data_IF_305495384838
#
_entry.id   IF_305495384838
#
_cell.length_a   1.000
_cell.length_b   1.000
_cell.length_c   1.000
_cell.angle_alpha   90.00
_cell.angle_beta   90.00
_cell.angle_gamma   90.00
#
_symmetry.space_group_name_H-M   'P 1'
#
loop_
_entity.id
_entity.type
_entity.pdbx_description
1 polymer ?
#
# COMPACT_ATOMS: atom_id res chain seq x y z
N UNK A 1 54.31 67.23 22.70
CA UNK A 1 53.83 66.64 24.01
C UNK A 1 53.52 65.36 23.63
N UNK A 2 54.09 63.96 23.89
CA UNK A 2 54.92 63.37 25.16
C UNK A 2 55.20 62.33 24.52
N UNK A 3 56.39 61.90 24.51
CA UNK A 3 57.10 60.52 24.81
C UNK A 3 57.19 58.99 24.14
N UNK A 4 57.67 58.77 22.77
CA UNK A 4 59.01 57.76 23.15
C UNK A 4 58.45 56.94 24.32
N UNK A 5 59.47 55.57 23.23
CA UNK A 5 59.80 54.35 24.00
C UNK A 5 58.87 53.18 24.41
N UNK A 6 59.10 51.79 23.59
CA UNK A 6 59.22 50.68 24.55
C UNK A 6 59.27 49.39 23.17
N UNK A 7 60.20 49.68 22.28
CA UNK A 7 61.06 48.41 22.31
C UNK A 7 60.71 46.96 21.76
N UNK A 8 61.46 46.81 20.56
CA UNK A 8 61.74 45.63 19.38
C UNK A 8 61.38 44.05 19.93
N UNK A 9 60.93 44.07 21.24
CA UNK A 9 60.55 42.37 21.44
C UNK A 9 59.69 42.09 21.21
N UNK A 10 58.75 41.86 20.17
CA UNK A 10 58.07 40.56 19.76
C UNK A 10 57.55 39.72 18.27
N UNK A 11 58.09 40.45 17.45
CA UNK A 11 58.23 40.62 16.55
C UNK A 11 58.46 39.52 15.52
N UNK A 12 59.90 39.03 16.23
CA UNK A 12 60.91 37.81 16.75
C UNK A 12 60.18 36.57 16.61
N UNK A 13 59.12 36.37 17.13
CA UNK A 13 58.22 35.00 17.79
C UNK A 13 57.55 34.93 16.47
N UNK A 14 57.31 35.76 15.62
CA UNK A 14 55.93 35.33 14.67
C UNK A 14 56.88 34.65 13.22
N UNK A 15 58.05 35.25 13.15
CA UNK A 15 58.74 34.69 12.39
C UNK A 15 59.30 32.93 11.91
N UNK A 16 59.09 32.36 13.05
CA UNK A 16 59.81 30.88 13.18
C UNK A 16 59.49 30.37 12.06
N UNK A 17 59.75 29.93 10.54
CA UNK A 17 58.83 28.58 10.48
C UNK A 17 58.88 27.74 10.78
N UNK A 18 57.27 27.52 11.15
CA UNK A 18 56.64 26.48 11.42
C UNK A 18 57.80 25.23 10.75
N UNK A 19 57.95 24.19 11.93
CA UNK A 19 58.96 23.13 11.46
C UNK A 19 58.11 22.57 10.09
N UNK A 20 58.49 22.41 8.71
CA UNK A 20 57.52 22.45 7.80
C UNK A 20 57.55 20.73 8.13
N UNK A 21 55.89 20.48 8.16
CA UNK A 21 55.38 19.16 8.41
C UNK A 21 56.16 18.86 7.22
N UNK A 22 56.78 17.72 6.81
CA UNK A 22 57.34 17.30 5.87
C UNK A 22 55.99 16.53 5.43
N UNK A 23 55.46 16.91 4.13
CA UNK A 23 54.52 16.78 3.58
C UNK A 23 55.19 15.58 3.06
N UNK A 24 54.29 14.89 4.22
CA UNK A 24 54.81 13.26 3.69
C UNK A 24 52.98 13.37 3.25
N UNK A 25 53.76 12.89 1.68
CA UNK A 25 52.86 12.56 0.59
C UNK A 25 51.74 11.12 1.14
N UNK A 26 50.57 11.70 1.52
CA UNK A 26 49.79 10.60 2.38
C UNK A 26 49.10 10.11 1.17
N UNK A 27 49.84 9.32 0.22
CA UNK A 27 49.44 8.57 -0.97
C UNK A 27 48.64 7.68 -0.39
N UNK A 28 47.30 7.96 -1.26
CA UNK A 28 46.06 6.90 -0.82
C UNK A 28 45.21 6.46 0.06
N UNK A 29 44.03 7.60 0.14
CA UNK A 29 43.26 6.93 0.43
C UNK A 29 43.03 5.41 -0.40
N UNK A 30 42.28 4.48 0.38
CA UNK A 30 41.95 3.02 0.04
C UNK A 30 40.83 3.54 -0.94
N UNK A 31 40.33 2.90 -2.49
CA UNK A 31 39.48 3.49 -3.08
C UNK A 31 38.20 3.09 -2.52
N UNK A 32 37.83 2.20 -1.48
CA UNK A 32 36.82 2.18 -0.68
C UNK A 32 36.72 2.49 0.63
N UNK A 33 37.33 3.79 0.83
CA UNK A 33 36.49 4.84 1.95
C UNK A 33 36.06 6.03 2.11
N UNK A 34 34.88 6.21 3.34
CA UNK A 34 34.83 7.72 2.90
C UNK A 34 35.72 8.79 3.20
N UNK A 35 35.67 9.88 2.44
CA UNK A 35 36.66 10.93 2.70
C UNK A 35 36.31 11.64 4.07
N UNK A 36 35.47 11.96 4.40
CA UNK A 36 34.82 12.86 5.58
C UNK A 36 33.68 12.34 5.78
N UNK A 37 33.85 11.78 7.52
CA UNK A 37 32.44 11.64 8.37
C UNK A 37 31.92 12.31 9.18
N UNK A 38 30.85 12.70 9.30
CA UNK A 38 30.28 13.31 10.54
C UNK A 38 30.49 12.92 11.98
N UNK A 39 30.77 11.58 12.05
CA UNK A 39 30.89 10.42 13.16
C UNK A 39 32.08 9.54 12.79
N UNK A 40 33.03 9.13 13.78
CA UNK A 40 33.83 8.12 13.88
C UNK A 40 33.32 6.82 14.11
N UNK A 41 32.42 6.84 15.33
CA UNK A 41 31.44 5.66 15.54
C UNK A 41 29.85 5.59 14.64
N UNK A 42 29.27 4.43 14.60
CA UNK A 42 27.89 4.49 14.17
C UNK A 42 27.40 3.02 14.64
N UNK A 43 26.52 3.72 15.26
CA UNK A 43 25.56 2.30 15.90
C UNK A 43 25.27 1.07 14.85
N UNK A 44 25.04 -0.14 14.99
CA UNK A 44 25.21 -1.15 14.66
C UNK A 44 23.90 -1.04 13.27
N UNK A 45 22.70 -0.66 13.57
CA UNK A 45 21.41 -0.62 13.21
C UNK A 45 20.89 -2.06 12.01
N UNK A 46 20.23 -1.71 11.40
CA UNK A 46 19.72 -2.99 10.44
C UNK A 46 19.85 -2.57 9.16
N UNK A 47 19.67 -3.76 8.68
CA UNK A 47 19.65 -3.49 6.82
C UNK A 47 18.21 -3.52 6.42
N UNK A 48 18.00 -1.95 5.65
CA UNK A 48 16.81 -2.13 5.29
C UNK A 48 15.70 -3.22 5.00
N UNK A 49 14.99 -3.36 5.00
CA UNK A 49 13.50 -3.95 4.53
C UNK A 49 12.80 -3.15 3.77
N UNK A 50 12.81 -3.14 2.59
CA UNK A 50 12.01 -2.14 1.89
C UNK A 50 10.21 -3.14 1.54
N UNK A 51 9.89 -2.32 2.53
CA UNK A 51 8.09 -2.49 2.48
C UNK A 51 7.45 -1.98 0.93
N UNK A 52 8.01 -0.27 0.92
CA UNK A 52 7.17 0.18 -0.01
C UNK A 52 7.67 -0.47 -1.55
N UNK A 53 7.46 -1.24 -1.88
CA UNK A 53 7.83 -1.33 -3.25
C UNK A 53 9.05 -1.08 -4.14
N UNK A 54 10.25 -0.68 -3.37
CA UNK A 54 11.53 0.39 -3.75
C UNK A 54 12.58 -0.71 -4.48
N UNK A 55 12.22 -0.75 -6.01
CA UNK A 55 12.95 -1.69 -7.20
C UNK A 55 14.12 -0.65 -7.23
N UNK A 56 14.53 0.30 -6.36
CA UNK A 56 15.88 1.44 -6.44
C UNK A 56 17.13 0.51 -6.59
N UNK A 57 17.92 0.35 -7.43
CA UNK A 57 19.58 -0.46 -7.48
C UNK A 57 19.52 -1.72 -7.57
N UNK A 58 17.84 -2.02 -8.22
CA UNK A 58 17.84 -3.71 -8.36
C UNK A 58 17.71 -3.97 -9.98
N UNK A 59 18.40 -2.80 -10.85
CA UNK A 59 18.37 -2.83 -12.15
C UNK A 59 19.51 -2.46 -12.20
N UNK A 60 20.59 -2.84 -13.87
CA UNK A 60 21.65 -2.43 -14.25
C UNK A 60 21.20 -1.15 -14.65
N UNK A 61 22.50 -0.58 -14.19
CA UNK A 61 22.71 1.33 -15.04
C UNK A 61 23.65 1.56 -15.78
N UNK A 62 25.09 1.02 -15.34
CA UNK A 62 26.27 1.24 -16.19
C UNK A 62 26.90 0.08 -17.30
N UNK A 63 26.66 -0.82 -16.54
CA UNK A 63 27.01 -2.21 -17.16
C UNK A 63 25.82 -3.05 -18.20
N UNK A 64 27.05 -4.12 -18.94
CA UNK A 64 25.34 -4.60 -19.47
C UNK A 64 25.16 -5.67 -18.55
N UNK A 65 26.32 -6.66 -18.21
CA UNK A 65 25.95 -7.32 -17.39
C UNK A 65 26.43 -7.10 -15.57
N UNK A 66 25.10 -7.86 -14.91
CA UNK A 66 25.89 -7.62 -13.28
C UNK A 66 25.48 -8.89 -12.27
N UNK A 67 26.05 -8.51 -11.36
CA UNK A 67 25.75 -9.61 -9.93
C UNK A 67 25.12 -9.13 -8.79
N UNK A 68 23.93 -9.67 -8.44
CA UNK A 68 22.67 -8.79 -7.56
C UNK A 68 22.53 -9.94 -6.65
N UNK A 69 22.32 -9.67 -5.67
CA UNK A 69 22.28 -10.02 -4.00
C UNK A 69 20.56 -10.48 -4.23
N UNK A 70 20.64 -11.77 -3.51
CA UNK A 70 19.67 -12.85 -3.28
C UNK A 70 19.23 -12.43 -1.61
N UNK A 71 19.71 -11.82 -0.74
CA UNK A 71 19.51 -12.27 0.85
C UNK A 71 19.82 -10.40 2.05
N UNK A 72 19.48 -10.27 2.18
CA UNK A 72 20.12 -9.18 3.20
C UNK A 72 21.51 -9.18 3.59
N UNK A 73 22.29 -8.29 3.28
CA UNK A 73 23.79 -8.83 4.06
C UNK A 73 24.25 -7.58 4.23
N UNK A 74 25.28 -7.10 5.18
CA UNK A 74 26.58 -6.04 5.81
C UNK A 74 27.80 -6.75 4.73
N UNK A 75 28.21 -5.96 4.04
CA UNK A 75 29.22 -6.29 3.27
C UNK A 75 30.86 -5.70 3.37
N UNK A 76 31.42 -6.09 4.12
CA UNK A 76 32.89 -5.61 4.39
C UNK A 76 33.37 -4.72 2.95
N UNK A 77 34.05 -3.95 3.00
CA UNK A 77 34.99 -3.32 2.10
C UNK A 77 36.30 -3.72 1.45
N UNK A 78 36.89 -5.25 2.48
CA UNK A 78 37.18 -5.74 2.04
C UNK A 78 37.02 -7.30 0.42
N UNK A 79 36.02 -7.75 1.56
CA UNK A 79 35.10 -8.71 0.38
C UNK A 79 34.60 -7.69 -1.12
N UNK A 80 34.40 -6.28 -0.95
CA UNK A 80 34.23 -6.23 -1.98
C UNK A 80 35.51 -5.74 -2.99
N UNK A 81 36.72 -5.34 -2.21
CA UNK A 81 37.68 -5.51 -2.81
C UNK A 81 38.44 -6.27 -3.69
N UNK A 82 37.98 -7.94 -2.92
CA UNK A 82 38.32 -8.89 -3.23
C UNK A 82 37.41 -9.20 -4.65
N UNK A 83 36.00 -8.94 -4.54
CA UNK A 83 35.70 -9.51 -5.43
C UNK A 83 35.85 -8.52 -6.76
N UNK A 84 35.89 -7.13 -6.42
CA UNK A 84 36.49 -6.31 -7.54
C UNK A 84 37.61 -7.29 -8.27
N UNK A 85 38.74 -7.38 -7.75
CA UNK A 85 39.41 -7.68 -7.96
C UNK A 85 40.16 -9.16 -8.78
N UNK A 86 38.82 -10.31 -8.12
CA UNK A 86 38.50 -11.03 -9.18
C UNK A 86 38.05 -11.15 -10.87
N UNK A 87 36.53 -9.86 -10.41
CA UNK A 87 36.54 -9.58 -11.23
C UNK A 87 37.54 -8.82 -12.42
N UNK A 88 38.20 -7.68 -11.97
CA UNK A 88 38.73 -6.83 -12.97
C UNK A 88 40.35 -8.14 -13.50
N UNK A 89 40.83 -8.93 -12.73
CA UNK A 89 41.37 -10.05 -13.32
C UNK A 89 41.10 -10.81 -14.92
N UNK A 90 39.64 -11.38 -14.18
CA UNK A 90 38.59 -12.43 -15.74
C UNK A 90 38.55 -10.95 -16.77
N UNK A 91 37.86 -10.28 -17.06
CA UNK A 91 38.01 -9.23 -17.72
C UNK A 91 38.99 -9.17 -18.40
N UNK A 92 40.24 -8.66 -17.98
CA UNK A 92 41.44 -8.28 -18.60
C UNK A 92 41.42 -8.60 -19.67
N UNK A 93 41.67 -9.59 -20.33
CA UNK A 93 41.43 -9.64 -21.96
C UNK A 93 40.75 -9.26 -22.85
N UNK A 94 39.81 -8.33 -22.38
CA UNK A 94 38.96 -7.42 -23.58
C UNK A 94 39.20 -6.67 -23.08
N UNK A 95 39.73 -5.89 -23.71
CA UNK A 95 40.23 -4.21 -23.87
C UNK A 95 39.12 -3.61 -24.25
N UNK A 96 38.99 -2.39 -22.99
CA UNK A 96 37.68 -1.61 -23.15
C UNK A 96 36.72 -1.81 -22.19
N UNK A 97 37.10 -3.24 -21.58
CA UNK A 97 35.72 -3.63 -20.09
C UNK A 97 36.17 -3.24 -18.88
N UNK A 98 35.20 -2.58 -17.93
CA UNK A 98 35.06 -2.10 -16.87
C UNK A 98 34.27 -2.81 -15.79
N UNK A 99 34.96 -2.61 -14.72
CA UNK A 99 33.76 -3.09 -13.84
C UNK A 99 33.37 -1.82 -12.78
N UNK A 100 32.46 -1.87 -12.87
CA UNK A 100 31.44 -0.62 -12.21
C UNK A 100 30.87 -1.66 -10.79
N UNK A 101 31.17 -1.13 -9.60
CA UNK A 101 30.10 -0.97 -8.26
C UNK A 101 29.54 -0.42 -7.96
N UNK A 102 28.24 -0.52 -7.70
CA UNK A 102 26.80 0.30 -7.36
C UNK A 102 26.88 0.32 -5.91
N UNK A 103 27.50 -0.34 -5.10
CA UNK A 103 27.28 0.30 -3.77
C UNK A 103 28.76 0.87 -3.17
N UNK A 104 29.05 1.59 -2.09
CA UNK A 104 30.05 2.30 -1.58
C UNK A 104 29.83 1.87 -0.13
N UNK A 105 31.10 1.54 1.02
CA UNK A 105 31.00 1.61 2.00
C UNK A 105 31.22 2.08 2.78
N UNK A 106 30.10 3.14 3.14
CA UNK A 106 29.86 4.02 3.80
C UNK A 106 29.96 4.06 5.57
N UNK A 107 29.49 2.84 5.98
CA UNK A 107 29.39 2.65 7.39
C UNK A 107 30.91 2.00 8.44
N UNK A 108 30.88 2.87 9.25
CA UNK A 108 31.86 2.37 9.96
C UNK A 108 32.13 1.42 11.09
N UNK A 109 32.58 0.47 10.91
CA UNK A 109 31.85 -1.03 12.14
C UNK A 109 33.21 -1.26 12.62
N UNK A 110 32.87 -0.90 14.44
CA UNK A 110 33.55 -0.86 15.36
C UNK A 110 33.32 -2.37 16.04
N UNK A 111 34.35 -2.69 16.25
CA UNK A 111 34.34 -4.04 17.17
C UNK A 111 35.05 -3.76 18.30
N UNK A 112 35.17 -4.18 19.71
CA UNK A 112 35.38 -4.31 20.84
C UNK A 112 36.36 -5.83 20.84
N UNK A 113 37.47 -6.02 21.26
CA UNK A 113 39.08 -6.96 21.53
C UNK A 113 37.91 -8.25 21.86
N UNK A 114 38.14 -9.27 21.55
CA UNK A 114 37.13 -10.38 21.77
C UNK A 114 37.91 -10.56 23.65
N UNK A 115 39.11 -10.50 23.86
CA UNK A 115 39.48 -10.66 25.03
C UNK A 115 38.79 -9.58 25.91
N UNK A 116 38.06 -8.37 25.92
CA UNK A 116 37.92 -7.40 26.83
C UNK A 116 35.99 -7.70 27.28
N UNK A 117 36.17 -7.66 28.58
CA UNK A 117 34.30 -8.19 28.93
C UNK A 117 33.46 -7.18 28.70
N UNK A 118 32.12 -6.93 28.62
CA UNK A 118 31.22 -6.40 28.02
C UNK A 118 31.30 -5.03 29.28
N UNK A 119 30.59 -3.77 28.44
CA UNK A 119 30.59 -2.89 29.17
C UNK A 119 31.95 -1.89 29.13
N UNK A 120 32.28 -0.93 29.54
CA UNK A 120 32.95 0.13 29.33
C UNK A 120 32.92 0.72 27.90
N UNK A 121 31.69 1.06 27.44
CA UNK A 121 31.71 1.56 26.02
C UNK A 121 31.96 1.22 24.83
N UNK A 122 32.26 1.35 24.11
CA UNK A 122 32.32 1.05 22.50
C UNK A 122 33.51 0.92 21.82
N UNK A 123 33.73 -0.45 21.63
CA UNK A 123 35.17 -0.84 20.51
C UNK A 123 35.62 0.72 19.55
N UNK A 124 36.74 0.67 18.90
CA UNK A 124 37.79 1.47 18.17
C UNK A 124 36.73 0.89 17.19
N UNK A 125 36.99 2.21 15.91
CA UNK A 125 36.82 1.62 14.01
C UNK A 125 38.26 0.06 14.01
N UNK A 126 37.11 -0.37 12.71
CA UNK A 126 37.81 -2.10 12.72
C UNK A 126 37.93 -1.63 11.14
N UNK A 127 36.81 -1.86 10.50
CA UNK A 127 36.69 -1.47 8.81
C UNK A 127 34.80 -1.03 8.53
N UNK A 128 35.41 -0.62 6.97
CA UNK A 128 33.81 0.15 6.19
C UNK A 128 33.45 -1.23 5.80
N UNK A 129 32.08 -1.03 5.68
CA UNK A 129 31.02 -2.10 5.12
C UNK A 129 29.92 -1.14 4.74
N UNK A 130 28.99 -1.68 3.72
CA UNK A 130 27.86 -1.12 3.20
C UNK A 130 26.77 -1.81 3.58
N UNK A 131 25.24 -1.93 3.54
CA UNK A 131 24.23 -2.41 3.53
C UNK A 131 23.48 -2.68 2.27
N UNK A 132 23.36 -3.84 1.88
CA UNK A 132 22.98 -4.16 0.37
C UNK A 132 21.80 -4.83 1.16
N UNK A 133 20.48 -4.70 0.24
CA UNK A 133 19.16 -4.94 0.40
C UNK A 133 19.01 -6.16 -0.30
N UNK A 134 18.27 -6.97 -0.10
CA UNK A 134 17.89 -8.02 -1.24
C UNK A 134 17.30 -7.12 -2.85
N UNK A 135 17.70 -8.13 -3.31
CA UNK A 135 17.85 -7.70 -5.05
C UNK A 135 18.68 -6.50 -5.20
N UNK A 136 19.84 -5.72 -4.41
CA UNK A 136 20.90 -5.02 -4.74
C UNK A 136 22.04 -5.59 -5.75
N UNK A 137 21.84 -4.91 -6.71
CA UNK A 137 23.19 -4.82 -7.56
C UNK A 137 24.35 -4.50 -7.27
N UNK A 138 25.12 -5.36 -7.10
CA UNK A 138 26.48 -5.17 -6.31
C UNK A 138 28.12 -4.51 -7.55
N UNK A 139 27.74 -5.31 -8.20
CA UNK A 139 28.98 -5.34 -9.19
C UNK A 139 28.51 -5.01 -10.76
N UNK A 140 28.72 -4.28 -11.74
CA UNK A 140 28.15 -4.51 -13.13
C UNK A 140 29.38 -4.22 -13.73
N UNK A 141 29.47 -5.22 -15.10
CA UNK A 141 30.51 -5.31 -15.99
C UNK A 141 29.94 -4.89 -17.51
N UNK A 142 30.61 -4.08 -18.30
CA UNK A 142 30.67 -3.36 -19.48
C UNK A 142 31.51 -2.80 -19.98
N UNK A 143 30.97 -2.31 -21.45
CA UNK A 143 32.20 -1.46 -22.02
C UNK A 143 33.38 -2.73 -23.03
N UNK A 144 33.61 -2.45 -23.91
CA UNK A 144 34.23 -2.79 -25.74
C UNK A 144 34.11 -4.16 -25.53
N UNK A 145 32.62 -4.28 -25.57
CA UNK A 145 31.41 -5.26 -26.37
C UNK A 145 31.85 -6.76 -25.62
N UNK A 146 32.01 -6.79 -24.18
CA UNK A 146 32.46 -7.97 -23.81
C UNK A 146 31.26 -9.07 -24.00
N UNK A 147 31.63 -10.05 -24.29
CA UNK A 147 30.09 -11.46 -24.58
C UNK A 147 29.66 -11.80 -23.15
N UNK A 148 28.86 -12.58 -23.40
CA UNK A 148 28.16 -12.86 -22.16
C UNK A 148 28.44 -13.97 -21.42
N UNK A 149 29.42 -15.35 -21.81
CA UNK A 149 30.15 -16.08 -21.48
C UNK A 149 31.49 -15.85 -20.73
N UNK A 150 32.00 -14.59 -21.06
CA UNK A 150 33.48 -13.66 -19.97
C UNK A 150 32.73 -13.38 -19.51
N UNK A 151 31.56 -12.44 -19.74
CA UNK A 151 31.05 -11.58 -18.00
C UNK A 151 30.63 -12.35 -17.35
N UNK A 152 29.90 -13.63 -17.58
CA UNK A 152 29.50 -14.82 -16.89
C UNK A 152 30.54 -15.34 -15.68
N UNK A 153 31.71 -15.71 -16.54
CA UNK A 153 32.93 -16.77 -15.98
C UNK A 153 33.41 -15.82 -15.08
N UNK A 154 33.52 -14.27 -15.32
CA UNK A 154 34.15 -13.15 -14.28
C UNK A 154 32.89 -12.70 -13.42
N UNK A 155 32.09 -12.87 -13.04
CA UNK A 155 30.73 -12.79 -12.16
C UNK A 155 30.90 -13.83 -11.77
N UNK A 156 30.62 -15.11 -12.01
CA UNK A 156 30.86 -16.45 -11.16
C UNK A 156 32.34 -16.09 -10.54
N UNK A 157 33.48 -15.85 -10.65
CA UNK A 157 34.40 -15.91 -9.78
C UNK A 157 33.85 -15.06 -8.78
N UNK A 158 33.69 -13.93 -8.73
CA UNK A 158 33.16 -13.00 -7.65
C UNK A 158 32.18 -13.57 -6.71
N UNK A 159 31.09 -14.25 -7.18
CA UNK A 159 29.83 -14.81 -6.51
C UNK A 159 30.57 -15.87 -5.32
N UNK A 160 31.47 -16.85 -5.13
CA UNK A 160 32.07 -17.21 -3.89
C UNK A 160 32.24 -17.20 -2.86
N UNK A 161 32.95 -15.17 -3.57
CA UNK A 161 33.66 -14.38 -2.32
C UNK A 161 32.86 -13.70 -1.45
N UNK A 162 31.62 -13.43 -1.79
CA UNK A 162 30.27 -13.12 -0.97
C UNK A 162 29.85 -13.30 -0.16
N UNK A 163 29.65 -12.93 1.33
CA UNK A 163 28.68 -13.94 1.95
C UNK A 163 27.30 -14.28 1.83
N UNK A 164 26.88 -13.44 1.30
CA UNK A 164 25.36 -14.48 0.66
C UNK A 164 25.14 -15.24 -1.04
N UNK A 165 24.03 -15.79 -1.66
CA UNK A 165 23.87 -16.13 -2.67
C UNK A 165 24.12 -14.76 -3.44
N UNK A 166 24.29 -15.49 -4.83
CA UNK A 166 23.56 -13.87 -5.79
C UNK A 166 23.73 -14.78 -6.78
N UNK A 167 23.31 -13.77 -7.69
CA UNK A 167 22.40 -13.80 -9.36
C UNK A 167 23.01 -13.36 -10.47
N UNK A 168 23.22 -13.88 -11.42
CA UNK A 168 23.91 -13.40 -12.82
C UNK A 168 22.22 -12.30 -13.41
N UNK A 169 22.33 -11.08 -13.83
CA UNK A 169 21.51 -10.50 -14.42
C UNK A 169 22.28 -9.64 -15.49
N UNK A 170 21.12 -9.67 -16.80
CA UNK A 170 21.61 -9.02 -17.60
C UNK A 170 20.48 -7.77 -18.16
N UNK A 171 20.76 -7.19 -19.15
CA UNK A 171 20.06 -5.75 -19.05
C UNK A 171 18.65 -6.23 -19.39
N UNK A 172 18.34 -6.98 -20.23
CA UNK A 172 16.87 -7.61 -20.20
C UNK A 172 16.33 -8.28 -18.75
N UNK A 173 16.61 -8.54 -17.67
CA UNK A 173 16.49 -9.10 -16.41
C UNK A 173 15.65 -8.56 -15.58
N UNK A 174 14.02 -9.07 -15.46
CA UNK A 174 13.75 -8.21 -14.50
C UNK A 174 14.05 -7.44 -13.15
N UNK A 175 13.33 -6.57 -12.93
CA UNK A 175 13.80 -5.75 -11.12
C UNK A 175 13.30 -6.83 -10.36
N UNK A 176 13.82 -6.68 -8.80
CA UNK A 176 14.02 -7.49 -8.26
C UNK A 176 13.20 -6.98 -6.78
N UNK A 177 12.06 -7.51 -6.57
CA UNK A 177 11.70 -6.70 -5.32
C UNK A 177 11.31 -7.63 -4.16
N UNK A 178 11.92 -7.90 -3.58
CA UNK A 178 12.19 -8.63 -1.91
C UNK A 178 12.47 -10.39 -2.87
N UNK A 179 11.59 -11.66 -3.07
CA UNK A 179 11.61 -12.77 -3.62
C UNK A 179 10.80 -12.06 -4.94
N UNK A 180 10.45 -11.40 -5.19
CA UNK A 180 9.24 -11.04 -6.10
C UNK A 180 10.48 -10.65 -7.32
N UNK A 181 9.80 -11.05 -8.59
CA UNK A 181 10.70 -10.33 -9.51
C UNK A 181 9.53 -9.77 -10.15
N UNK A 182 9.72 -7.96 -10.22
CA UNK A 182 8.65 -7.17 -11.25
C UNK A 182 9.51 -6.47 -12.50
N UNK A 183 8.67 -6.42 -13.48
CA UNK A 183 9.08 -5.56 -14.62
C UNK A 183 9.48 -4.45 -14.39
N UNK A 184 10.94 -3.58 -15.16
CA UNK A 184 11.12 -2.37 -14.67
C UNK A 184 9.92 -1.58 -14.53
N UNK A 185 10.12 -0.68 -13.92
CA UNK A 185 9.33 0.98 -13.91
C UNK A 185 8.97 1.14 -15.11
N UNK A 186 7.63 1.11 -15.01
CA UNK A 186 8.07 1.98 -16.92
C UNK A 186 8.54 3.41 -17.08
N UNK A 187 9.27 3.79 -18.32
CA UNK A 187 9.49 5.39 -18.13
C UNK A 187 9.33 6.03 -17.65
N UNK A 188 9.87 7.23 -17.44
CA UNK A 188 9.17 8.26 -16.90
C UNK A 188 8.13 9.33 -17.85
N UNK A 189 8.53 8.60 -19.31
CA UNK A 189 7.91 9.42 -20.57
C UNK A 189 6.48 8.62 -20.37
N UNK A 190 6.31 7.12 -20.63
CA UNK A 190 5.20 6.37 -20.47
C UNK A 190 4.46 6.69 -19.27
N UNK A 191 4.95 6.73 -18.24
CA UNK A 191 4.34 7.12 -16.92
C UNK A 191 3.50 8.57 -17.24
N UNK A 192 4.46 9.66 -18.03
CA UNK A 192 3.60 10.33 -17.71
C UNK A 192 2.27 10.57 -19.06
N UNK A 193 2.90 10.21 -20.01
CA UNK A 193 1.97 9.42 -20.81
C UNK A 193 0.65 9.16 -20.06
N UNK A 194 0.58 8.22 -19.31
CA UNK A 194 -0.83 7.49 -18.95
C UNK A 194 -1.10 7.97 -17.82
N UNK A 195 -0.52 9.08 -16.67
CA UNK A 195 -0.73 10.00 -15.99
C UNK A 195 -1.55 10.89 -16.67
N UNK A 196 -1.02 11.00 -17.74
CA UNK A 196 -2.06 12.73 -18.38
C UNK A 196 -2.99 12.28 -19.35
N UNK A 197 -3.57 11.22 -19.05
CA UNK A 197 -4.71 10.71 -19.89
C UNK A 197 -5.60 11.93 -19.51
N UNK A 198 -5.77 12.72 -18.50
CA UNK A 198 -6.48 13.94 -18.41
C UNK A 198 -6.24 15.23 -19.53
N UNK A 199 -4.83 15.02 -19.63
CA UNK A 199 -4.79 16.30 -20.57
C UNK A 199 -5.24 16.27 -21.93
N UNK A 200 -5.56 14.95 -21.98
CA UNK A 200 -6.11 14.57 -23.42
C UNK A 200 -7.74 14.46 -23.31
N UNK A 201 -8.28 15.00 -22.49
CA UNK A 201 -9.80 15.49 -22.21
C UNK A 201 -9.95 17.44 -22.39
N UNK A 202 -9.37 17.20 -23.63
CA UNK A 202 -9.86 18.92 -24.43
C UNK A 202 -10.93 19.07 -24.73
N UNK A 203 -11.87 20.23 -24.83
CA UNK A 203 -13.27 19.85 -25.05
C UNK A 203 -13.23 20.14 -26.62
N UNK A 204 -11.75 20.37 -27.38
CA UNK A 204 -11.74 19.95 -28.92
C UNK A 204 -12.11 18.79 -28.94
N UNK A 205 -11.12 17.45 -28.08
CA UNK A 205 -11.06 16.17 -28.58
C UNK A 205 -12.02 15.55 -27.53
N UNK A 206 -13.20 15.95 -27.42
CA UNK A 206 -14.58 15.54 -26.82
C UNK A 206 -15.85 15.68 -27.61
N UNK A 207 -15.00 17.08 -28.59
CA UNK A 207 -16.09 17.54 -29.30
C UNK A 207 -16.15 16.60 -30.56
N UNK A 208 -14.52 16.41 -30.90
CA UNK A 208 -14.05 15.05 -31.42
C UNK A 208 -14.71 13.82 -31.65
N UNK A 209 -14.39 13.44 -29.94
CA UNK A 209 -15.01 12.23 -29.96
C UNK A 209 -16.65 11.49 -30.23
N UNK A 210 -17.15 12.68 -29.56
CA UNK A 210 -19.06 12.68 -30.04
C UNK A 210 -18.75 12.61 -31.51
N UNK A 211 -18.31 13.37 -32.17
CA UNK A 211 -18.65 13.76 -34.03
C UNK A 211 -18.15 12.26 -33.98
N UNK A 212 -17.36 11.46 -33.60
CA UNK A 212 -16.57 10.17 -34.05
C UNK A 212 -17.58 8.70 -33.83
N UNK A 213 -18.21 8.84 -32.97
CA UNK A 213 -19.26 7.96 -32.55
C UNK A 213 -20.08 8.48 -33.03
N UNK A 214 -20.70 9.65 -33.36
CA UNK A 214 -22.33 9.84 -34.53
C UNK A 214 -22.24 9.42 -35.82
N UNK A 215 -21.00 9.18 -36.53
CA UNK A 215 -20.09 8.83 -37.40
C UNK A 215 -20.10 7.33 -37.34
N UNK A 216 -19.85 6.58 -36.61
CA UNK A 216 -19.44 5.45 -36.16
C UNK A 216 -20.50 4.49 -36.45
N UNK A 217 -22.04 5.00 -35.28
CA UNK A 217 -22.79 4.02 -35.39
C UNK A 217 -23.60 4.25 -36.83
N UNK A 218 -23.22 5.29 -37.96
CA UNK A 218 -24.01 4.91 -39.31
C UNK A 218 -23.55 3.39 -39.68
N UNK A 219 -21.84 3.23 -39.83
CA UNK A 219 -21.20 2.07 -40.47
C UNK A 219 -21.24 0.99 -39.26
N UNK A 220 -21.59 0.23 -39.51
CA UNK A 220 -21.42 -1.40 -37.91
C UNK A 220 -20.14 -2.08 -38.46
N UNK A 221 -19.21 -1.75 -38.66
CA UNK A 221 -17.95 -2.02 -39.20
C UNK A 221 -16.82 -2.14 -37.57
N UNK A 222 -16.45 -2.82 -37.02
CA UNK A 222 -14.95 -3.16 -36.13
C UNK A 222 -14.09 -1.84 -36.31
N UNK A 223 -13.83 -0.48 -36.06
CA UNK A 223 -13.12 0.54 -35.91
C UNK A 223 -11.67 0.36 -35.46
N UNK A 224 -11.00 0.83 -36.58
CA UNK A 224 -9.23 0.58 -36.81
C UNK A 224 -8.87 1.77 -35.94
N UNK A 225 -8.33 2.14 -35.12
CA UNK A 225 -7.74 3.35 -34.78
C UNK A 225 -7.15 4.35 -35.66
N UNK A 226 -6.45 3.70 -36.51
CA UNK A 226 -5.80 4.30 -37.78
C UNK A 226 -6.86 4.74 -38.88
N UNK A 227 -7.69 4.60 -38.91
CA UNK A 227 -8.89 5.11 -39.65
C UNK A 227 -9.39 6.17 -38.99
N UNK A 228 -9.19 6.61 -37.64
CA UNK A 228 -10.09 8.17 -37.23
C UNK A 228 -9.87 9.25 -37.86
N UNK A 229 -8.56 9.80 -38.49
CA UNK A 229 -8.86 10.60 -39.45
C UNK A 229 -9.30 10.49 -40.53
N UNK A 230 -9.54 9.18 -41.14
CA UNK A 230 -10.41 9.52 -42.77
C UNK A 230 -11.71 9.75 -42.20
N UNK A 231 -12.17 9.28 -41.06
CA UNK A 231 -13.63 9.19 -40.64
C UNK A 231 -13.87 10.76 -40.53
N UNK A 232 -12.92 11.57 -39.83
CA UNK A 232 -12.82 12.96 -39.05
C UNK A 232 -12.16 13.71 -40.28
N UNK A 233 -12.54 13.46 -41.79
CA UNK A 233 -11.59 14.26 -42.52
C UNK A 233 -11.52 15.49 -42.80
N UNK A 234 -13.09 16.09 -42.42
CA UNK A 234 -13.72 17.26 -42.36
C UNK A 234 -13.25 18.43 -40.87
N UNK A 235 -12.66 17.68 -40.53
CA UNK A 235 -11.55 18.88 -39.11
C UNK A 235 -10.33 18.84 -38.94
N UNK A 236 -10.19 20.01 -38.99
CA UNK A 236 -8.70 19.89 -38.91
C UNK A 236 -8.11 19.71 -37.44
N UNK A 237 -6.35 19.10 -37.83
CA UNK A 237 -6.01 18.96 -36.40
C UNK A 237 -6.56 17.54 -35.44
N UNK A 238 -6.63 16.40 -36.31
CA UNK A 238 -7.53 15.27 -34.76
C UNK A 238 -5.94 14.86 -34.64
N UNK A 239 -6.14 14.34 -33.21
CA UNK A 239 -4.65 14.01 -32.97
C UNK A 239 -4.67 12.28 -33.17
N UNK A 240 -3.49 11.58 -33.99
CA UNK A 240 -2.97 10.32 -34.14
C UNK A 240 -3.10 9.49 -33.24
N UNK A 241 -1.78 10.14 -32.25
CA UNK A 241 -1.66 9.23 -31.16
C UNK A 241 -2.65 8.72 -30.36
N UNK A 242 -4.09 9.26 -30.07
CA UNK A 242 -5.05 8.74 -29.33
C UNK A 242 -6.49 8.46 -29.71
N UNK A 243 -6.76 7.81 -29.53
CA UNK A 243 -8.27 6.98 -29.79
C UNK A 243 -9.38 7.58 -28.98
N UNK A 244 -10.00 8.55 -29.67
CA UNK A 244 -10.52 9.21 -29.49
C UNK A 244 -11.86 8.65 -28.61
N UNK A 245 -12.21 7.63 -28.86
CA UNK A 245 -13.76 7.16 -28.47
C UNK A 245 -13.28 6.62 -26.81
N UNK A 246 -12.17 6.47 -26.44
CA UNK A 246 -11.91 6.01 -24.93
C UNK A 246 -12.47 7.17 -24.07
N UNK A 247 -12.14 8.50 -24.81
CA UNK A 247 -12.49 9.54 -24.21
C UNK A 247 -13.94 10.03 -23.62
N UNK A 248 -15.01 9.17 -24.44
CA UNK A 248 -16.73 9.15 -24.10
C UNK A 248 -17.01 7.79 -23.53
N UNK A 249 -16.66 7.31 -24.26
CA UNK A 249 -17.38 5.32 -23.99
C UNK A 249 -16.45 4.99 -22.45
N UNK A 250 -17.22 4.86 -21.17
CA UNK A 250 -16.39 4.46 -20.36
C UNK A 250 -15.64 3.40 -20.33
N UNK A 251 -14.44 2.75 -19.82
CA UNK A 251 -14.49 1.32 -19.53
C UNK A 251 -14.91 0.77 -19.51
N UNK A 252 -14.96 -1.05 -20.64
CA UNK A 252 -15.76 -1.96 -20.32
C UNK A 252 -15.16 -2.29 -18.79
N UNK A 253 -16.32 -2.52 -17.95
CA UNK A 253 -15.98 -3.14 -16.87
C UNK A 253 -15.46 -4.72 -16.73
N UNK A 254 -16.13 -5.11 -18.02
CA UNK A 254 -16.43 -6.55 -18.21
C UNK A 254 -15.03 -7.17 -18.12
N UNK A 255 -13.94 -5.96 -19.11
CA UNK A 255 -12.50 -6.64 -19.14
C UNK A 255 -11.91 -6.15 -17.77
N UNK A 256 -12.58 -5.22 -17.07
CA UNK A 256 -11.84 -5.74 -15.53
C UNK A 256 -11.87 -6.13 -14.56
N UNK A 257 -12.92 -6.80 -14.76
CA UNK A 257 -13.37 -8.49 -14.51
C UNK A 257 -12.84 -9.32 -14.72
N UNK A 258 -12.76 -9.43 -16.37
CA UNK A 258 -11.57 -10.65 -17.14
C UNK A 258 -9.88 -10.45 -16.62
N UNK A 259 -9.64 -9.27 -16.27
CA UNK A 259 -8.62 -8.92 -15.69
C UNK A 259 -7.96 -9.62 -14.13
N UNK A 260 -9.21 -9.85 -13.50
CA UNK A 260 -9.80 -10.14 -12.43
C UNK A 260 -9.09 -9.50 -11.25
N UNK A 261 -9.14 -8.14 -11.83
CA UNK A 261 -8.25 -7.11 -11.16
C UNK A 261 -8.01 -5.88 -10.85
N UNK A 262 -7.79 -4.91 -10.02
CA UNK A 262 -7.29 -3.46 -10.04
C UNK A 262 -6.16 -3.18 -10.54
N UNK A 263 -5.45 -2.41 -11.51
CA UNK A 263 -3.76 -2.19 -11.72
C UNK A 263 -3.73 -0.85 -11.04
N UNK A 264 -2.82 -1.00 -10.25
CA UNK A 264 -2.42 0.22 -9.41
C UNK A 264 -0.30 0.67 -9.83
N UNK A 265 -0.46 1.38 -10.18
CA UNK A 265 1.19 1.71 -10.75
C UNK A 265 1.67 0.58 -11.51
N UNK A 266 0.95 -0.35 -12.57
CA UNK A 266 1.52 -1.41 -13.14
C UNK A 266 1.62 -2.68 -12.61
N UNK A 267 1.18 -2.54 -11.03
CA UNK A 267 0.69 -3.81 -10.33
C UNK A 267 -0.65 -4.42 -10.63
N UNK A 268 -1.15 -5.21 -11.46
CA UNK A 268 -2.21 -5.64 -11.22
C UNK A 268 -2.53 -6.56 -9.84
N UNK A 269 -3.19 -5.69 -9.00
CA UNK A 269 -3.75 -6.33 -7.87
C UNK A 269 -5.02 -6.70 -8.37
N UNK A 270 -5.14 -8.59 -8.18
CA UNK A 270 -6.08 -9.07 -8.51
C UNK A 270 -7.05 -8.80 -7.40
N UNK A 271 -8.33 -8.67 -7.81
CA UNK A 271 -9.69 -8.35 -7.00
C UNK A 271 -9.53 -10.09 -6.45
N UNK A 272 -9.66 -10.11 -4.95
CA UNK A 272 -9.45 -11.50 -4.39
C UNK A 272 -10.69 -11.69 -5.00
N UNK A 273 -11.47 -12.51 -5.94
CA UNK A 273 -11.98 -13.73 -6.90
C UNK A 273 -11.80 -14.72 -6.23
N UNK A 274 -11.73 -14.68 -4.90
CA UNK A 274 -11.43 -15.73 -3.78
C UNK A 274 -13.06 -15.17 -3.02
N UNK A 275 -13.80 -15.66 -3.23
CA UNK A 275 -14.54 -16.21 -2.43
C UNK A 275 -14.09 -16.81 -1.38
N UNK A 276 -14.10 -16.24 -0.25
CA UNK A 276 -13.44 -16.71 0.76
C UNK A 276 -13.58 -18.47 0.99
N UNK A 277 -15.07 -18.89 0.58
CA UNK A 277 -15.18 -19.89 0.28
C UNK A 277 -14.76 -21.02 -0.06
N UNK A 278 -13.99 -20.41 -1.41
CA UNK A 278 -13.40 -21.37 -2.39
C UNK A 278 -11.97 -22.30 -1.70
N UNK A 279 -11.74 -21.27 -0.92
CA UNK A 279 -10.27 -22.27 -0.15
C UNK A 279 -10.64 -23.34 0.95
N UNK A 280 -12.20 -23.09 0.81
CA UNK A 280 -12.56 -24.90 1.68
C UNK A 280 -13.71 -25.78 1.13
N UNK A 281 -13.42 -25.53 -0.54
CA UNK A 281 -13.65 -26.53 -1.60
C UNK A 281 -12.58 -27.05 -2.11
N UNK A 282 -13.27 -28.45 -0.78
CA UNK A 282 -12.12 -29.65 -1.01
C UNK A 282 -11.48 -30.25 0.45
N UNK A 283 -12.06 -29.01 1.38
CA UNK A 283 -11.44 -29.79 2.91
C UNK A 283 -12.83 -30.33 3.11
N UNK A 284 -12.48 -31.58 4.50
CA UNK A 284 -13.41 -32.12 4.24
C UNK A 284 -14.49 -31.37 5.55
N UNK A 285 -16.03 -30.88 5.41
CA UNK A 285 -16.94 -31.06 6.02
C UNK A 285 -16.84 -31.68 7.26
N UNK A 286 -16.77 -31.48 8.57
CA UNK A 286 -17.27 -31.64 9.69
C UNK A 286 -18.29 -32.13 10.84
N UNK A 287 -19.45 -31.66 10.07
CA UNK A 287 -20.45 -30.93 9.82
C UNK A 287 -21.44 -31.66 9.34
N UNK A 288 -22.74 -32.03 9.61
CA UNK A 288 -23.60 -31.99 8.38
C UNK A 288 -24.50 -30.73 7.97
N UNK A 289 -24.28 -30.44 6.90
CA UNK A 289 -24.73 -28.99 6.19
C UNK A 289 -26.24 -28.91 6.05
N UNK A 290 -26.97 -30.09 6.62
CA UNK A 290 -28.49 -30.68 7.07
C UNK A 290 -28.85 -29.72 8.47
N UNK A 291 -27.89 -29.71 9.31
CA UNK A 291 -27.91 -29.09 11.33
C UNK A 291 -28.11 -27.76 10.96
N UNK A 292 -28.84 -27.42 11.91
CA UNK A 292 -29.06 -26.04 12.30
C UNK A 292 -27.34 -25.52 12.66
N UNK A 293 -26.81 -24.10 12.31
CA UNK A 293 -25.56 -23.61 11.91
C UNK A 293 -25.24 -23.58 13.44
N UNK A 294 -25.76 -23.13 14.56
CA UNK A 294 -25.82 -22.57 15.79
C UNK A 294 -25.32 -23.99 16.58
N UNK A 295 -25.76 -25.13 15.93
CA UNK A 295 -26.10 -26.78 16.44
C UNK A 295 -24.55 -27.09 15.83
N UNK A 296 -24.30 -26.67 14.71
CA UNK A 296 -23.13 -27.40 14.26
C UNK A 296 -22.05 -26.51 14.85
N UNK A 297 -22.05 -25.73 15.03
CA UNK A 297 -20.96 -24.70 16.18
C UNK A 297 -20.37 -25.77 17.10
N UNK A 298 -21.27 -25.44 17.72
CA UNK A 298 -21.63 -25.95 19.11
C UNK A 298 -20.69 -27.38 18.93
N UNK A 299 -20.90 -28.47 18.18
CA UNK A 299 -20.58 -29.95 18.22
C UNK A 299 -18.81 -29.38 17.72
N UNK A 300 -18.67 -28.58 16.77
CA UNK A 300 -17.58 -28.43 16.73
C UNK A 300 -16.53 -28.14 17.89
N UNK A 301 -17.37 -26.86 18.56
CA UNK A 301 -16.70 -26.32 19.55
C UNK A 301 -16.27 -28.19 20.46
N UNK A 302 -17.04 -29.15 21.00
CA UNK A 302 -16.83 -29.85 21.72
C UNK A 302 -15.33 -31.25 21.14
N UNK A 303 -16.07 -31.07 19.52
CA UNK A 303 -14.79 -31.84 18.94
C UNK A 303 -13.38 -31.10 19.01
N UNK A 304 -13.29 -30.13 18.68
CA UNK A 304 -11.92 -29.01 19.33
C UNK A 304 -11.46 -29.34 20.77
N UNK A 305 -12.32 -28.64 21.46
CA UNK A 305 -12.00 -28.94 22.84
C UNK A 305 -11.53 -30.61 23.34
N UNK A 306 -12.04 -31.72 22.69
CA UNK A 306 -11.69 -32.83 22.85
C UNK A 306 -10.43 -33.00 22.48
N UNK A 307 -9.84 -32.54 21.21
CA UNK A 307 -9.44 -32.84 20.31
C UNK A 307 -7.89 -32.12 21.48
N UNK A 308 -8.36 -31.14 21.50
CA UNK A 308 -7.17 -30.17 22.26
C UNK A 308 -6.56 -31.24 23.84
N UNK A 309 -7.84 -31.40 24.13
CA UNK A 309 -7.48 -32.42 25.89
C UNK A 309 -6.76 -33.51 25.60
N UNK A 310 -6.76 -34.35 24.42
CA UNK A 310 -6.06 -35.43 23.70
C UNK A 310 -4.50 -35.22 23.41
N UNK A 311 -4.27 -34.13 22.61
CA UNK A 311 -3.54 -33.50 22.74
C UNK A 311 -2.18 -32.77 23.95
N UNK A 312 -3.03 -32.38 25.14
CA UNK A 312 -2.40 -32.26 26.04
C UNK A 312 -2.61 -33.39 26.90
N UNK A 313 -3.05 -34.66 26.85
CA UNK A 313 -2.78 -36.05 27.86
C UNK A 313 -1.30 -36.81 26.81
N UNK A 314 -1.45 -37.14 25.90
CA UNK A 314 -0.12 -37.18 24.78
C UNK A 314 1.15 -36.74 25.14
N UNK A 315 0.88 -35.49 25.15
CA UNK A 315 2.46 -34.57 25.61
C UNK A 315 2.88 -35.07 26.75
N UNK A 316 1.71 -34.49 28.08
CA UNK A 316 2.01 -35.18 29.31
C UNK A 316 2.31 -36.66 29.46
N UNK A 317 2.23 -37.73 28.74
CA UNK A 317 2.47 -38.69 29.23
C UNK A 317 3.83 -39.14 27.96
N UNK A 318 4.26 -38.80 26.67
CA UNK A 318 5.03 -38.97 26.32
C UNK A 318 6.42 -37.56 25.58
N UNK A 319 5.89 -36.81 26.42
CA UNK A 319 6.94 -35.39 26.20
C UNK A 319 7.04 -34.93 25.11
N UNK A 320 7.60 -33.39 24.65
CA UNK A 320 7.72 -33.00 23.37
C UNK A 320 8.74 -34.17 22.72
N UNK A 321 8.47 -34.41 21.59
CA UNK A 321 9.71 -35.50 20.59
C UNK A 321 10.62 -34.38 20.53
N UNK A 322 11.35 -35.05 20.90
CA UNK A 322 13.14 -34.36 20.30
C UNK A 322 13.45 -34.41 18.93
N UNK A 323 13.55 -33.36 18.18
CA UNK A 323 14.45 -33.49 16.95
C UNK A 323 15.54 -33.89 16.40
N UNK A 324 15.20 -34.86 16.35
CA UNK A 324 16.80 -36.15 16.11
C UNK A 324 16.03 -37.36 15.24
N UNK A 325 15.98 -37.07 14.02
CA UNK A 325 17.25 -37.82 13.16
C UNK A 325 16.15 -38.23 11.91
N UNK A 326 16.77 -37.85 10.76
CA UNK A 326 16.26 -38.38 9.73
C UNK A 326 15.83 -40.21 9.65
N UNK A 327 14.72 -40.33 9.18
CA UNK A 327 14.39 -41.06 8.91
C UNK A 327 13.36 -41.27 7.78
N UNK A 328 13.43 -41.83 6.51
CA UNK A 328 12.03 -41.75 4.82
C UNK A 328 10.84 -42.63 5.54
N UNK A 329 10.01 -42.96 6.39
CA UNK A 329 9.16 -43.61 6.51
C UNK A 329 7.87 -42.61 7.24
N UNK A 330 6.37 -42.91 5.85
CA UNK A 330 5.28 -42.21 5.67
C UNK A 330 4.29 -42.57 6.78
N UNK A 331 4.68 -42.70 8.14
CA UNK A 331 4.30 -42.67 8.93
C UNK A 331 4.03 -41.36 10.13
N UNK A 332 2.90 -40.88 9.89
CA UNK A 332 2.63 -39.82 10.62
C UNK A 332 2.42 -39.99 11.90
N UNK A 333 3.03 -39.27 12.72
CA UNK A 333 3.16 -39.76 14.37
C UNK A 333 1.36 -39.19 14.85
N UNK A 334 1.46 -39.49 16.17
CA UNK A 334 -0.06 -39.85 16.53
C UNK A 334 -0.44 -37.79 17.01
N UNK A 335 0.61 -37.88 17.43
CA UNK A 335 0.84 -35.73 17.43
C UNK A 335 0.52 -35.14 16.39
N UNK A 336 0.78 -35.30 15.43
CA UNK A 336 0.36 -34.90 13.90
C UNK A 336 -0.97 -35.32 13.48
N UNK A 337 -1.22 -36.21 13.76
CA UNK A 337 -2.54 -36.60 13.10
C UNK A 337 -3.72 -35.53 14.25
N UNK A 338 -3.12 -35.86 15.69
CA UNK A 338 -4.60 -34.81 16.21
C UNK A 338 -3.71 -33.39 16.11
N UNK A 339 -3.12 -32.86 15.71
CA UNK A 339 -2.67 -31.36 15.11
C UNK A 339 -4.02 -31.35 14.17
N UNK A 340 -3.34 -31.99 12.95
CA UNK A 340 -4.16 -31.90 11.79
C UNK A 340 -5.41 -32.01 12.14
N UNK A 341 -6.03 -32.59 13.01
CA UNK A 341 -7.81 -32.56 13.41
C UNK A 341 -8.05 -31.11 14.04
N UNK A 342 -7.43 -31.05 14.47
CA UNK A 342 -7.34 -29.19 15.39
C UNK A 342 -7.18 -28.48 14.58
N UNK A 343 -6.78 -28.58 13.25
CA UNK A 343 -5.88 -27.50 12.26
C UNK A 343 -7.66 -27.38 11.55
N UNK A 344 -7.31 -28.91 10.89
CA UNK A 344 -9.51 -29.32 10.13
C UNK A 344 -10.30 -28.40 10.89
N UNK A 345 -10.66 -28.64 12.22
CA UNK A 345 -11.88 -28.21 12.90
C UNK A 345 -12.05 -26.48 13.17
N UNK A 346 -10.08 -26.00 12.94
CA UNK A 346 -10.66 -24.74 13.26
C UNK A 346 -10.67 -24.18 11.44
N UNK A 347 -10.77 -24.89 11.07
CA UNK A 347 -11.39 -24.43 9.13
C UNK A 347 -12.74 -24.68 9.00
N UNK A 348 -13.02 -25.60 9.37
CA UNK A 348 -14.19 -25.73 9.53
C UNK A 348 -15.21 -24.75 10.40
N UNK A 349 -14.87 -24.31 11.41
CA UNK A 349 -15.20 -23.06 12.43
C UNK A 349 -15.20 -22.01 11.82
N UNK A 350 -13.81 -21.76 10.73
CA UNK A 350 -14.62 -20.33 9.98
C UNK A 350 -15.26 -20.87 8.81
N UNK A 351 -15.08 -21.59 8.30
CA UNK A 351 -16.44 -22.08 7.38
C UNK A 351 -17.99 -21.43 7.45
N UNK A 352 -17.88 -22.04 8.98
CA UNK A 352 -19.34 -21.95 9.60
C UNK A 352 -20.00 -20.47 9.35
N UNK A 353 -18.69 -19.52 10.12
CA UNK A 353 -18.31 -18.41 10.28
C UNK A 353 -18.89 -17.17 9.24
N UNK A 354 -18.47 -17.29 7.81
CA UNK A 354 -18.06 -17.38 6.75
C UNK A 354 -20.05 -17.16 6.27
N UNK A 355 -20.10 -18.47 6.40
CA UNK A 355 -21.79 -18.29 5.58
C UNK A 355 -22.67 -17.92 6.91
N UNK A 356 -22.37 -17.31 8.13
CA UNK A 356 -23.03 -16.50 8.97
C UNK A 356 -22.99 -15.34 8.74
N UNK A 357 -22.03 -14.55 7.55
CA UNK A 357 -21.60 -12.97 7.77
C UNK A 357 -22.84 -12.50 6.61
N UNK A 358 -23.18 -13.17 5.85
CA UNK A 358 -24.49 -12.37 4.83
C UNK A 358 -25.45 -12.62 5.66
N UNK A 359 -25.72 -13.32 6.21
CA UNK A 359 -27.26 -13.45 7.47
C UNK A 359 -27.17 -12.58 7.98
N UNK A 360 -26.06 -11.96 8.73
CA UNK A 360 -25.81 -10.93 9.76
C UNK A 360 -26.01 -9.75 9.35
N UNK A 361 -25.41 -9.39 7.77
CA UNK A 361 -25.81 -8.35 7.52
C UNK A 361 -27.22 -8.18 7.11
N UNK A 362 -27.94 -8.62 6.61
CA UNK A 362 -29.43 -8.62 6.59
C UNK A 362 -30.13 -8.43 7.43
N UNK A 363 -29.72 -9.29 8.97
CA UNK A 363 -30.52 -9.07 10.33
C UNK A 363 -29.82 -7.09 10.33
N UNK A 364 -28.92 -7.34 10.16
CA UNK A 364 -28.69 -5.83 10.87
C UNK A 364 -29.61 -4.93 10.25
N UNK A 365 -29.39 -4.91 8.94
CA UNK A 365 -30.24 -4.03 7.88
C UNK A 365 -31.81 -4.41 8.43
N UNK A 366 -32.51 -5.40 8.40
CA UNK A 366 -33.69 -5.28 9.42
C UNK A 366 -33.97 -4.49 10.41
N UNK A 367 -33.01 -4.85 11.53
CA UNK A 367 -33.26 -3.96 12.70
C UNK A 367 -32.90 -2.38 12.71
N UNK A 368 -32.18 -2.27 11.67
CA UNK A 368 -32.11 -0.81 11.33
C UNK A 368 -33.22 -0.28 10.85
N UNK A 369 -34.26 -1.10 9.72
CA UNK A 369 -35.59 -0.03 9.33
C UNK A 369 -36.39 -0.28 10.45
N UNK A 370 -36.33 -1.36 11.06
CA UNK A 370 -37.48 -1.59 12.71
C UNK A 370 -37.23 -0.03 12.95
N UNK A 371 -35.88 0.06 13.83
CA UNK A 371 -35.33 1.02 14.70
C UNK A 371 -35.90 2.26 13.90
N UNK A 372 -35.75 2.51 12.58
CA UNK A 372 -36.20 3.88 11.78
C UNK A 372 -37.90 4.10 12.11
N UNK A 373 -38.38 3.18 12.04
CA UNK A 373 -39.86 3.26 12.08
C UNK A 373 -40.46 3.18 13.09
N UNK A 374 -39.78 2.76 14.22
CA UNK A 374 -39.87 3.09 15.65
C UNK A 374 -39.71 4.68 15.73
N UNK A 375 -38.74 4.90 15.45
CA UNK A 375 -37.98 6.40 15.83
C UNK A 375 -39.47 7.82 14.95
N UNK A 376 -39.44 7.29 13.98
CA UNK A 376 -40.75 7.77 13.36
C UNK A 376 -42.09 7.90 13.58
N UNK A 377 -42.53 6.95 14.74
CA UNK A 377 -43.97 6.68 14.81
C UNK A 377 -43.81 7.87 16.54
N UNK A 378 -42.80 7.57 17.20
CA UNK A 378 -42.17 8.55 18.36
C UNK A 378 -42.04 10.02 18.09
N UNK A 379 -41.90 10.35 16.85
CA UNK A 379 -41.90 11.66 15.85
C UNK A 379 -42.99 12.18 16.42
N UNK A 380 -44.12 11.35 15.21
CA UNK A 380 -45.43 11.54 15.19
C UNK A 380 -46.68 11.44 16.71
N UNK A 381 -46.30 10.98 17.98
CA UNK A 381 -46.33 11.08 18.83
C UNK A 381 -46.34 12.29 19.57
N UNK A 382 -44.85 12.54 19.56
CA UNK A 382 -44.63 13.91 19.78
C UNK A 382 -45.35 15.50 19.29
N UNK A 383 -45.38 15.10 18.58
CA UNK A 383 -46.10 16.29 17.32
C UNK A 383 -47.48 16.55 17.89
N UNK A 384 -48.52 14.88 17.68
CA UNK A 384 -49.26 14.87 18.42
C UNK A 384 -49.37 15.58 19.49
N UNK A 385 -48.90 15.14 20.74
CA UNK A 385 -48.91 15.34 22.27
C UNK A 385 -48.83 17.54 21.76
N UNK A 386 -48.10 17.88 21.47
CA UNK A 386 -47.59 19.12 21.70
C UNK A 386 -48.56 20.11 20.82
N UNK A 387 -49.54 19.69 20.00
CA UNK A 387 -50.63 20.05 19.43
C UNK A 387 -51.70 20.44 20.50
N UNK A 388 -51.74 19.06 20.94
CA UNK A 388 -53.24 19.18 21.97
C UNK A 388 -52.33 20.06 23.20
N UNK A 389 -51.06 20.38 23.28
CA UNK A 389 -51.37 20.97 24.54
C UNK A 389 -51.19 22.42 23.83
N UNK A 390 -50.96 23.12 22.90
CA UNK A 390 -50.99 24.15 22.36
C UNK A 390 -52.75 24.13 21.84
N UNK A 391 -53.30 23.89 21.61
CA UNK A 391 -54.89 23.51 21.74
C UNK A 391 -55.56 23.74 23.10
N UNK A 392 -54.95 23.33 24.04
CA UNK A 392 -55.01 23.20 25.61
C UNK A 392 -54.64 24.91 25.87
N UNK A 393 -53.79 25.46 25.94
CA UNK A 393 -53.55 26.70 25.81
C UNK A 393 -54.27 27.32 25.00
N UNK A 394 -54.46 27.72 23.70
CA UNK A 394 -55.23 28.19 22.93
C UNK A 394 -57.06 28.14 24.21
N UNK A 395 -57.45 27.26 24.23
CA UNK A 395 -58.50 27.15 24.64
C UNK A 395 -58.65 28.11 26.19
N UNK A 396 -57.56 28.04 26.84
CA UNK A 396 -57.40 28.34 28.07
C UNK A 396 -57.19 30.28 27.87
N UNK A 397 -56.17 30.38 27.01
CA UNK A 397 -56.07 31.68 26.51
C UNK A 397 -57.40 32.86 26.20
N UNK A 398 -58.00 31.58 25.40
CA UNK A 398 -59.70 32.37 24.42
C UNK A 398 -60.52 32.43 25.81
N UNK A 399 -60.67 31.61 27.08
CA UNK A 399 -61.82 31.29 28.03
C UNK A 399 -61.29 33.06 28.72
N UNK A 400 -59.66 33.19 28.92
CA UNK A 400 -59.38 34.29 29.77
C UNK A 400 -59.79 35.72 29.19
N UNK A 401 -60.10 35.28 27.65
CA UNK A 401 -60.46 36.90 26.93
C UNK A 401 -61.70 36.85 26.84
N UNK A 402 -62.37 35.53 27.17
CA UNK A 402 -64.18 36.07 26.80
C UNK A 402 -64.73 36.65 28.07
N UNK A 403 -63.27 36.20 29.16
CA UNK A 403 -63.53 37.02 30.36
C UNK A 403 -62.98 38.59 31.01
N UNK A 404 -62.48 39.05 30.24
CA UNK A 404 -62.33 40.27 29.58
C UNK A 404 -63.31 40.86 28.86
N UNK A 405 -64.01 40.61 27.70
CA UNK A 405 -64.86 40.86 27.04
C UNK A 405 -66.34 41.62 27.82
N UNK A 406 -66.42 40.46 28.87
CA UNK A 406 -67.33 40.75 29.40
C UNK A 406 -67.44 41.65 30.78
N UNK A 407 -65.87 42.33 30.61
CA UNK A 407 -65.81 43.00 31.47
C UNK A 407 -65.94 44.44 30.94
N UNK A 408 -65.67 44.25 29.66
CA UNK A 408 -65.73 46.00 28.82
C UNK A 408 -67.22 45.78 27.98
N UNK A 409 -67.77 45.06 28.60
CA UNK A 409 -69.62 45.29 27.50
C UNK A 409 -70.31 46.49 28.63
N UNK A 410 -70.00 46.97 29.21
CA UNK A 410 -69.91 48.52 30.47
C UNK A 410 -69.47 49.72 29.84
N UNK A 411 -68.91 50.10 28.60
CA UNK A 411 -68.51 51.75 28.36
C UNK A 411 -68.51 51.38 26.74
N UNK A 412 -69.65 52.30 26.55
CA UNK A 412 -70.17 53.12 25.58
C UNK A 412 -69.58 53.03 23.82
N UNK A 413 -70.47 53.21 22.74
CA UNK A 413 -70.14 53.27 21.39
C UNK A 413 -69.85 55.07 21.03
N UNK A 414 -69.03 54.77 20.25
CA UNK A 414 -68.60 55.81 19.50
C UNK A 414 -67.78 55.71 18.11
N UNK A 415 -68.87 56.26 17.03
CA UNK A 415 -67.99 56.46 15.85
C UNK A 415 -67.15 55.70 14.86
N UNK A 416 -67.66 55.30 13.53
CA UNK A 416 -67.81 55.30 12.25
C UNK A 416 -66.91 55.77 11.63
N UNK A 417 -65.67 55.34 10.70
CA UNK A 417 -65.28 56.13 9.33
C UNK A 417 -64.59 54.37 8.13
N UNK A 418 -64.89 54.20 7.20
CA UNK A 418 -64.21 53.59 6.27
C UNK A 418 -62.98 53.64 5.46
N UNK A 419 -62.17 52.89 5.64
CA UNK A 419 -60.91 52.99 4.24
C UNK A 419 -60.62 51.36 3.98
N UNK A 420 -60.05 51.54 2.57
CA UNK A 420 -59.53 50.69 2.57
C UNK A 420 -58.14 49.88 2.88
N UNK A 421 -57.75 48.18 2.27
CA UNK A 421 -57.81 47.88 0.97
C UNK A 421 -57.33 46.60 0.78
N UNK A 422 -57.43 45.68 -0.46
CA UNK A 422 -57.66 44.37 -0.69
C UNK A 422 -56.49 44.02 -0.40
N UNK A 423 -56.34 42.46 -0.37
CA UNK A 423 -55.11 41.72 -0.45
C UNK A 423 -55.75 39.93 -0.44
N UNK A 424 -55.59 39.40 -1.81
CA UNK A 424 -56.24 37.95 -2.06
C UNK A 424 -54.73 37.07 -1.86
N UNK A 425 -55.03 36.61 -0.79
CA UNK A 425 -54.37 35.17 -1.14
C UNK A 425 -55.31 33.81 -0.75
N UNK A 426 -54.81 33.25 -2.11
CA UNK A 426 -55.27 31.60 -2.15
C UNK A 426 -54.94 30.36 -1.24
N UNK A 427 -55.85 30.03 -0.74
CA UNK A 427 -55.34 29.14 0.44
C UNK A 427 -55.97 27.51 -0.25
N UNK A 428 -55.38 27.02 -0.73
CA UNK A 428 -55.26 25.83 -1.24
C UNK A 428 -56.16 24.68 -0.05
N UNK A 429 -57.65 24.37 -0.19
CA UNK A 429 -58.09 23.24 0.59
C UNK A 429 -57.05 21.73 0.00
N UNK A 430 -56.77 21.47 1.36
CA UNK A 430 -55.74 19.55 1.71
C UNK A 430 -57.06 18.86 1.79
N UNK A 431 -57.74 17.97 1.04
CA UNK A 431 -58.69 16.83 1.42
C UNK A 431 -58.53 15.96 2.32
N UNK A 432 -59.10 16.18 3.51
CA UNK A 432 -58.46 15.59 4.86
C UNK A 432 -59.24 14.45 4.83
N UNK A 433 -59.61 13.76 3.62
CA UNK A 433 -60.68 12.94 3.79
C UNK A 433 -59.47 11.57 2.85
N UNK A 434 -58.87 12.07 1.96
CA UNK A 434 -57.26 10.62 1.69
C UNK A 434 -56.55 10.44 3.39
N UNK A 435 -56.29 11.28 4.14
CA UNK A 435 -55.28 10.32 4.89
C UNK A 435 -56.27 9.43 6.36
N UNK A 436 -57.63 9.88 6.20
CA UNK A 436 -58.38 9.06 7.13
C UNK A 436 -58.48 7.63 6.17
N UNK A 437 -58.53 6.64 5.18
CA UNK A 437 -58.31 6.10 4.34
C UNK A 437 -56.76 5.02 4.54
N UNK A 438 -55.85 5.48 5.34
CA UNK A 438 -54.57 4.69 5.48
C UNK A 438 -54.59 4.67 7.00
N UNK A 439 -55.39 4.80 7.50
CA UNK A 439 -55.57 4.62 8.85
C UNK A 439 -55.83 3.62 9.24
N UNK A 440 -56.95 2.87 8.59
CA UNK A 440 -58.25 2.05 8.82
C UNK A 440 -57.66 0.53 8.31
N UNK A 441 -56.81 0.46 7.36
CA UNK A 441 -55.76 -0.71 7.11
C UNK A 441 -54.59 -1.03 7.25
N UNK A 442 -54.09 -1.35 8.82
CA UNK A 442 -53.04 -2.49 9.24
C UNK A 442 -52.51 -2.48 10.09
#
# INVERSE_FOLDING_TARGET
>A
MLLLSISNRSIANLLRPTPTRTMQQVRTRADLAPRKTKYRKAFKGSVPVRTGGSTLATTLEHGRFGLRVLEPCRISAKTLQSCETAIKRAIKTTKGAKCYLRVFPDLPVCVKGNEVRMGKGKGPFEYWACRAVVGRVLFEVGGGGIAKEIAYAALQHAKPRLPVKSEFIDINSKARLGSLLVDKPMSKERYLRLSGRYESFTTQNLRLSKLLIDRLDEHHQPFDPLKQKQILNDQDQVPEDLDLRTLSIPPNLEWIKENGGWNSFGDLNPWDSRNQGESLLGMPKLYDPKIDRKQALKNLLNTFIYSYMNLLQVLSTKGPVTQSTTTTSTTTTETDQIVSHIELTAFNFLGLSNELRPAQATQTLKLMLVNQAHLKRQKAKDVILTCENLRNQLAALKSSHDYQDQNTSIIDPIRSDPGEDGGDHNGGTYDYELLNSYINNS
#
